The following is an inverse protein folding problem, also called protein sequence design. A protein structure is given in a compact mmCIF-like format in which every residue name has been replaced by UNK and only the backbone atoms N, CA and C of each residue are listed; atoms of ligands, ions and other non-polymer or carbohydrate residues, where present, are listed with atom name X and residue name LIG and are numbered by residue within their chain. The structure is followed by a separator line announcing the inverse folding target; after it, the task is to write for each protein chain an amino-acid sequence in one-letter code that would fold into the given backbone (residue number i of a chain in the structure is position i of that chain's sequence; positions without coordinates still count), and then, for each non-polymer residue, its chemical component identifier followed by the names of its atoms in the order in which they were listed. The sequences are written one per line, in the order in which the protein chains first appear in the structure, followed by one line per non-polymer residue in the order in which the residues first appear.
data_IF_476942974662
#
_entry.id   IF_476942974662
#
_cell.length_a   1.000
_cell.length_b   1.000
_cell.length_c   1.000
_cell.angle_alpha   90.00
_cell.angle_beta   90.00
_cell.angle_gamma   90.00
#
_symmetry.space_group_name_H-M   'P 1'
#
loop_
_entity.id
_entity.type
_entity.pdbx_description
1 polymer ?
#
# COMPACT_ATOMS: atom_id res chain seq x y z
N UNK A 1 -57.11 56.11 -43.83
CA UNK A 1 -55.46 56.10 -43.99
C UNK A 1 -54.80 55.84 -42.65
N UNK A 2 -55.62 55.75 -41.53
CA UNK A 2 -54.76 56.37 -39.93
C UNK A 2 -54.77 55.07 -39.04
N UNK A 3 -55.45 54.06 -39.58
CA UNK A 3 -55.16 52.58 -38.91
C UNK A 3 -53.96 52.21 -38.59
N UNK A 4 -53.19 52.04 -40.26
CA UNK A 4 -51.96 52.09 -40.78
C UNK A 4 -50.30 51.55 -39.70
N UNK A 5 -50.97 53.03 -39.18
CA UNK A 5 -50.02 53.98 -38.90
C UNK A 5 -49.75 53.98 -37.22
N UNK A 6 -50.78 53.44 -36.41
CA UNK A 6 -51.23 52.83 -35.31
C UNK A 6 -50.27 51.59 -34.49
N UNK A 7 -51.01 50.71 -35.48
CA UNK A 7 -50.31 49.28 -35.44
C UNK A 7 -48.61 49.24 -35.32
N UNK A 8 -47.67 49.90 -36.22
CA UNK A 8 -46.75 49.97 -36.63
C UNK A 8 -45.90 50.71 -35.34
N UNK A 9 -46.72 51.63 -34.37
CA UNK A 9 -45.92 51.95 -33.54
C UNK A 9 -45.87 51.02 -32.26
N UNK A 10 -47.47 50.07 -32.27
CA UNK A 10 -47.25 48.95 -31.73
C UNK A 10 -46.41 47.97 -31.23
N UNK A 11 -45.81 47.41 -32.62
CA UNK A 11 -44.92 46.73 -32.64
C UNK A 11 -43.67 47.05 -32.36
N UNK A 12 -43.88 48.01 -32.58
CA UNK A 12 -41.60 48.63 -32.54
C UNK A 12 -42.00 48.88 -31.00
N UNK A 13 -43.08 49.33 -30.04
CA UNK A 13 -42.97 49.23 -28.68
C UNK A 13 -43.03 48.04 -28.10
N UNK A 14 -43.06 47.29 -28.42
CA UNK A 14 -43.41 45.80 -27.91
C UNK A 14 -42.04 45.12 -28.48
N UNK A 15 -41.33 45.49 -29.52
CA UNK A 15 -40.10 45.03 -29.85
C UNK A 15 -39.04 45.64 -29.21
N UNK A 16 -39.13 47.21 -28.74
CA UNK A 16 -38.20 47.86 -28.55
C UNK A 16 -37.94 47.13 -26.03
N UNK A 17 -39.43 46.84 -25.70
CA UNK A 17 -39.67 46.25 -24.07
C UNK A 17 -39.21 44.87 -24.15
N UNK A 18 -39.23 44.30 -25.58
CA UNK A 18 -38.50 42.65 -25.52
C UNK A 18 -36.73 42.85 -25.14
N UNK A 19 -36.15 44.02 -26.05
CA UNK A 19 -35.21 43.96 -26.15
C UNK A 19 -34.58 44.26 -24.56
N UNK A 20 -35.42 45.42 -24.26
CA UNK A 20 -34.61 45.89 -22.95
C UNK A 20 -34.89 44.74 -22.08
N UNK A 21 -35.91 43.88 -21.95
CA UNK A 21 -35.92 42.81 -20.60
C UNK A 21 -34.42 41.94 -20.88
N UNK A 22 -34.39 41.59 -22.43
CA UNK A 22 -33.14 40.83 -22.53
C UNK A 22 -32.01 41.10 -22.23
N UNK A 23 -31.64 42.80 -21.94
CA UNK A 23 -30.26 43.03 -21.96
C UNK A 23 -30.19 43.08 -20.04
N UNK A 24 -31.49 43.29 -19.31
CA UNK A 24 -31.70 43.78 -17.68
C UNK A 24 -31.84 41.96 -17.61
N UNK A 25 -31.99 41.07 -17.89
CA UNK A 25 -31.83 39.61 -17.70
C UNK A 25 -30.38 39.23 -17.89
N UNK A 26 -29.95 39.55 -18.84
CA UNK A 26 -27.78 39.11 -18.81
C UNK A 26 -27.34 40.02 -18.04
N UNK A 27 -27.62 41.40 -17.54
CA UNK A 27 -26.99 42.22 -16.21
C UNK A 27 -27.32 41.10 -15.52
N UNK A 28 -28.71 41.05 -14.49
CA UNK A 28 -28.78 40.06 -13.37
C UNK A 28 -27.53 39.14 -13.17
N UNK A 29 -27.94 37.67 -14.75
CA UNK A 29 -26.86 36.92 -14.42
C UNK A 29 -25.28 37.23 -14.46
N UNK A 30 -24.83 38.12 -14.92
CA UNK A 30 -23.69 38.69 -14.95
C UNK A 30 -23.21 39.08 -13.80
N UNK A 31 -24.39 39.48 -12.96
CA UNK A 31 -24.07 40.04 -11.78
C UNK A 31 -24.14 39.03 -10.48
N UNK A 32 -25.29 38.31 -10.64
CA UNK A 32 -25.16 36.50 -10.07
C UNK A 32 -23.44 35.49 -10.41
N UNK A 33 -22.98 35.62 -11.51
CA UNK A 33 -21.98 35.28 -11.73
C UNK A 33 -20.28 35.78 -10.98
N UNK A 34 -20.26 37.05 -10.81
CA UNK A 34 -19.67 37.68 -10.43
C UNK A 34 -19.97 37.55 -8.90
N UNK A 35 -20.64 37.57 -8.43
CA UNK A 35 -20.91 37.20 -7.14
C UNK A 35 -20.75 35.46 -6.74
N UNK A 36 -21.00 34.73 -7.32
CA UNK A 36 -20.71 33.58 -7.10
C UNK A 36 -19.18 33.08 -7.49
N UNK A 37 -18.29 33.89 -8.02
CA UNK A 37 -16.86 33.55 -8.42
C UNK A 37 -16.17 34.41 -7.00
N UNK A 38 -16.79 35.62 -6.45
CA UNK A 38 -16.02 36.14 -5.11
C UNK A 38 -16.63 35.43 -3.81
N UNK A 39 -17.54 34.33 -3.84
CA UNK A 39 -17.60 33.78 -3.10
C UNK A 39 -16.96 32.52 -3.02
N UNK A 40 -16.88 32.04 -4.12
CA UNK A 40 -15.70 30.79 -4.21
C UNK A 40 -14.33 30.93 -4.30
N UNK A 41 -14.07 32.16 -4.63
CA UNK A 41 -13.33 33.00 -3.99
C UNK A 41 -12.58 33.13 -2.87
N UNK A 42 -13.29 33.34 -1.95
CA UNK A 42 -13.42 33.27 -0.37
C UNK A 42 -13.57 32.25 0.36
N UNK A 43 -13.87 31.75 -0.48
CA UNK A 43 -13.99 29.95 0.15
C UNK A 43 -12.74 29.70 0.04
N UNK A 44 -12.27 29.45 -1.54
CA UNK A 44 -10.77 28.49 -1.22
C UNK A 44 -9.81 29.37 -0.64
N UNK A 45 -9.94 31.04 -0.44
CA UNK A 45 -9.11 31.83 0.37
C UNK A 45 -8.90 31.08 2.57
N UNK A 46 -10.75 31.04 2.60
CA UNK A 46 -10.48 30.33 3.85
C UNK A 46 -10.09 28.94 3.84
N UNK A 47 -10.46 28.21 2.87
CA UNK A 47 -9.75 26.97 2.60
C UNK A 47 -8.40 26.78 2.74
N UNK A 48 -7.59 27.37 2.02
CA UNK A 48 -6.29 27.80 2.07
C UNK A 48 -5.31 27.94 3.88
N UNK A 49 -6.20 29.35 4.08
CA UNK A 49 -5.95 29.87 5.33
C UNK A 49 -6.22 28.27 6.75
N UNK A 50 -6.91 27.58 6.50
CA UNK A 50 -7.38 26.73 7.41
C UNK A 50 -6.42 25.31 7.10
N UNK A 51 -6.14 25.09 6.30
CA UNK A 51 -4.81 23.84 5.20
C UNK A 51 -3.39 24.88 5.75
N UNK A 52 -3.09 25.57 5.95
CA UNK A 52 -1.84 26.57 6.29
C UNK A 52 -1.53 26.34 8.07
N UNK A 53 -2.93 26.28 8.44
CA UNK A 53 -2.82 26.59 10.17
C UNK A 53 -2.52 25.40 9.95
N UNK A 54 -3.54 24.31 9.50
CA UNK A 54 -2.87 22.58 10.13
C UNK A 54 -1.84 22.02 9.40
N UNK A 55 -1.14 22.74 8.35
CA UNK A 55 -0.03 22.42 8.52
C UNK A 55 1.18 22.71 9.47
N UNK A 56 1.04 23.84 10.05
CA UNK A 56 1.97 24.73 10.89
C UNK A 56 2.18 23.69 12.00
N UNK A 57 0.21 23.13 12.58
CA UNK A 57 0.19 22.24 13.94
C UNK A 57 1.19 21.18 13.62
N UNK A 58 0.77 20.69 12.45
CA UNK A 58 1.46 18.99 12.19
C UNK A 58 2.76 19.38 11.89
N UNK A 59 3.31 20.04 11.58
CA UNK A 59 5.19 20.20 11.56
C UNK A 59 5.17 20.66 13.20
N UNK A 60 4.57 21.33 13.89
CA UNK A 60 4.87 21.41 15.57
C UNK A 60 4.76 20.32 15.80
N UNK A 61 3.78 19.30 15.88
CA UNK A 61 3.56 17.77 16.51
C UNK A 61 5.18 16.89 16.23
N UNK A 62 5.41 16.98 14.23
CA UNK A 62 6.41 16.51 13.90
C UNK A 62 7.63 16.64 14.50
N UNK A 63 8.27 18.04 14.78
CA UNK A 63 9.35 18.79 15.66
C UNK A 63 9.32 18.09 16.97
N UNK A 64 7.87 18.04 17.44
CA UNK A 64 7.94 17.62 19.00
C UNK A 64 8.16 16.30 19.16
N UNK A 65 7.81 15.33 18.24
CA UNK A 65 7.67 13.87 18.05
C UNK A 65 9.39 13.76 18.15
N UNK A 66 10.28 14.29 16.93
CA UNK A 66 11.71 14.38 17.07
C UNK A 66 12.52 14.00 18.15
N UNK A 67 11.86 15.58 18.96
CA UNK A 67 13.15 15.45 20.19
C UNK A 67 12.39 14.75 21.06
N UNK A 68 11.80 14.67 21.55
CA UNK A 68 10.77 13.14 21.70
C UNK A 68 11.49 11.42 21.69
N UNK A 69 11.59 11.63 20.40
CA UNK A 69 12.60 10.11 19.66
C UNK A 69 13.97 10.44 20.05
N UNK A 70 14.51 11.48 20.18
CA UNK A 70 16.16 11.72 20.23
C UNK A 70 15.99 11.73 22.31
N UNK A 71 15.20 12.10 22.79
CA UNK A 71 15.42 12.11 24.43
C UNK A 71 15.52 10.35 24.31
N UNK A 72 14.36 9.70 24.10
CA UNK A 72 14.22 8.48 23.91
C UNK A 72 15.54 7.51 23.74
N UNK A 73 16.40 7.51 22.52
CA UNK A 73 17.77 7.21 22.20
C UNK A 73 18.60 7.68 23.11
N UNK A 74 18.92 8.97 23.52
CA UNK A 74 19.86 8.81 24.47
C UNK A 74 19.31 8.20 25.96
N UNK A 75 18.19 7.82 26.43
CA UNK A 75 18.48 7.39 27.55
C UNK A 75 18.22 5.94 27.73
N UNK A 76 17.69 5.45 26.29
CA UNK A 76 18.26 4.10 26.22
C UNK A 76 19.68 3.80 25.70
N UNK A 77 20.95 4.66 25.38
CA UNK A 77 22.11 4.06 25.20
C UNK A 77 22.68 4.68 26.64
N UNK A 78 21.96 4.85 27.61
CA UNK A 78 22.26 5.32 29.21
C UNK A 78 22.14 4.03 30.27
N UNK A 79 21.01 3.23 29.16
CA UNK A 79 20.54 2.35 29.75
C UNK A 79 21.35 1.10 29.20
N UNK A 80 21.62 0.91 28.12
CA UNK A 80 23.04 0.24 27.54
C UNK A 80 24.27 0.19 28.08
N UNK A 81 24.57 1.66 28.51
CA UNK A 81 25.34 1.64 29.59
C UNK A 81 25.59 1.09 31.05
N UNK A 82 24.61 1.71 31.36
CA UNK A 82 24.12 1.04 32.95
C UNK A 82 24.39 -0.14 32.86
N UNK A 83 23.32 -0.99 31.48
CA UNK A 83 23.45 -2.48 31.70
C UNK A 83 24.84 -2.89 31.56
N UNK A 84 25.90 -2.88 30.73
CA UNK A 84 27.36 -2.82 30.82
C UNK A 84 28.11 -2.97 31.63
N UNK A 85 27.47 -1.61 32.38
CA UNK A 85 28.46 -1.84 33.62
C UNK A 85 28.46 -2.61 34.54
N UNK A 86 26.79 -3.21 34.97
CA UNK A 86 26.31 -4.24 35.80
C UNK A 86 26.91 -5.46 35.26
N UNK A 87 27.26 -5.81 33.63
CA UNK A 87 27.69 -6.69 33.37
C UNK A 87 29.03 -7.63 33.61
N UNK A 88 30.18 -6.26 33.85
CA UNK A 88 31.47 -6.64 34.39
C UNK A 88 31.56 -7.35 35.29
N UNK A 89 30.87 -7.87 35.95
CA UNK A 89 30.39 -8.93 37.35
C UNK A 89 31.26 -10.38 36.43
N UNK A 90 32.54 -10.91 36.80
CA UNK A 90 32.62 -11.97 36.04
C UNK A 90 31.93 -13.16 36.57
N UNK A 91 30.74 -13.06 35.70
CA UNK A 91 29.85 -14.39 35.89
C UNK A 91 30.87 -15.38 35.15
N UNK A 92 31.51 -16.33 35.74
CA UNK A 92 32.37 -17.33 34.83
C UNK A 92 31.13 -18.74 34.42
N UNK A 93 31.07 -18.07 33.46
CA UNK A 93 29.97 -19.51 32.62
C UNK A 93 31.10 -20.79 32.27
N UNK A 94 30.55 -21.73 32.50
CA UNK A 94 31.52 -23.33 31.83
C UNK A 94 31.27 -23.19 30.53
N UNK A 95 32.81 -23.32 29.88
CA UNK A 95 33.31 -23.56 28.74
C UNK A 95 32.15 -24.61 28.23
N UNK A 96 31.17 -24.72 27.55
CA UNK A 96 30.61 -25.67 26.56
C UNK A 96 31.28 -25.59 25.35
N UNK A 97 31.97 -27.10 25.30
CA UNK A 97 32.24 -27.49 23.74
C UNK A 97 31.66 -27.10 22.50
N UNK A 98 32.09 -26.15 21.56
CA UNK A 98 31.27 -25.92 20.62
C UNK A 98 31.64 -27.08 19.88
N UNK A 99 30.20 -27.47 19.33
CA UNK A 99 30.00 -28.71 18.51
C UNK A 99 31.23 -28.53 17.03
N UNK A 100 31.77 -29.24 16.80
CA UNK A 100 32.81 -29.28 14.85
C UNK A 100 31.46 -28.81 14.11
N UNK A 101 32.13 -27.58 13.34
CA UNK A 101 31.34 -26.68 12.06
C UNK A 101 31.90 -28.28 11.43
N UNK A 102 30.36 -28.77 10.42
CA UNK A 102 30.35 -29.43 9.22
C UNK A 102 31.38 -28.77 7.87
N UNK A 103 32.10 -29.63 7.25
CA UNK A 103 32.54 -29.09 6.20
C UNK A 103 32.46 -29.38 5.11
N UNK A 104 30.94 -29.22 5.03
CA UNK A 104 30.49 -29.69 3.87
C UNK A 104 29.45 -28.23 3.51
N UNK A 105 29.10 -27.10 3.95
CA UNK A 105 28.65 -26.17 4.06
C UNK A 105 29.09 -25.52 2.78
N UNK A 106 30.68 -25.38 2.45
CA UNK A 106 31.39 -24.46 1.68
C UNK A 106 31.83 -24.80 0.19
N UNK A 107 31.12 -25.59 -0.23
CA UNK A 107 31.09 -26.37 -1.54
C UNK A 107 30.07 -26.04 -2.96
N UNK A 108 29.28 -25.43 -2.71
CA UNK A 108 27.79 -25.67 -3.22
C UNK A 108 27.96 -23.79 -3.94
N UNK A 109 28.90 -22.99 -3.80
CA UNK A 109 28.25 -21.75 -4.96
C UNK A 109 28.67 -21.21 -6.39
N UNK A 110 29.74 -22.27 -6.29
CA UNK A 110 30.81 -21.87 -7.68
C UNK A 110 30.16 -22.15 -9.31
N UNK A 111 29.15 -23.39 -8.91
CA UNK A 111 28.76 -23.53 -10.20
C UNK A 111 27.20 -23.14 -10.71
N UNK A 112 26.56 -21.81 -10.52
CA UNK A 112 25.36 -21.06 -11.21
C UNK A 112 26.21 -20.65 -12.26
N UNK A 113 25.52 -21.36 -13.68
CA UNK A 113 25.69 -20.82 -14.99
C UNK A 113 25.42 -19.14 -14.35
N UNK A 114 26.16 -18.29 -15.19
CA UNK A 114 26.11 -16.67 -15.04
C UNK A 114 24.23 -16.76 -16.10
N UNK A 115 23.40 -16.13 -15.73
CA UNK A 115 22.98 -15.21 -16.10
C UNK A 115 22.77 -14.49 -17.06
N UNK A 116 23.03 -15.08 -18.15
CA UNK A 116 23.99 -13.96 -19.37
C UNK A 116 22.88 -13.31 -20.47
N UNK A 117 21.41 -13.70 -20.33
CA UNK A 117 20.55 -13.08 -21.09
C UNK A 117 19.40 -12.94 -20.26
N UNK A 118 19.76 -11.15 -19.97
CA UNK A 118 18.68 -10.23 -19.44
C UNK A 118 17.66 -10.41 -20.17
N UNK A 119 17.21 -10.92 -20.98
CA UNK A 119 15.64 -11.19 -21.79
C UNK A 119 15.21 -12.05 -20.99
N UNK A 120 13.87 -10.88 -20.55
CA UNK A 120 12.51 -11.69 -19.36
C UNK A 120 12.13 -12.44 -20.11
N UNK A 121 11.66 -13.62 -19.41
CA UNK A 121 10.50 -15.02 -20.11
C UNK A 121 9.55 -14.03 -20.76
N UNK A 122 9.03 -12.77 -21.05
CA UNK A 122 8.27 -12.14 -21.14
C UNK A 122 8.23 -11.75 -22.35
N UNK A 123 9.62 -11.58 -22.69
CA UNK A 123 10.21 -11.39 -24.40
C UNK A 123 9.77 -12.25 -25.22
N UNK A 124 10.09 -13.75 -25.09
CA UNK A 124 9.97 -14.75 -25.83
C UNK A 124 8.65 -15.00 -26.04
N UNK A 125 7.60 -14.44 -25.42
CA UNK A 125 5.86 -15.15 -25.64
C UNK A 125 5.64 -14.40 -26.85
N UNK A 126 4.45 -14.90 -27.47
CA UNK A 126 3.67 -14.64 -28.92
C UNK A 126 3.07 -13.24 -28.32
N UNK A 127 2.43 -12.08 -29.05
CA UNK A 127 1.55 -11.29 -28.84
C UNK A 127 0.32 -11.72 -28.07
N UNK A 128 -0.19 -13.08 -28.31
CA UNK A 128 -1.45 -13.71 -28.09
C UNK A 128 -1.16 -14.13 -26.85
N UNK A 129 -0.30 -15.15 -26.48
CA UNK A 129 0.42 -15.67 -24.99
C UNK A 129 0.97 -14.69 -24.15
N UNK A 130 1.26 -13.39 -24.44
CA UNK A 130 1.33 -12.28 -23.72
C UNK A 130 0.16 -11.52 -23.46
N UNK A 131 -1.34 -11.45 -24.15
CA UNK A 131 -2.27 -10.49 -23.55
C UNK A 131 -3.35 -11.61 -22.98
N UNK A 132 -3.34 -12.81 -23.10
CA UNK A 132 -3.83 -14.12 -22.32
C UNK A 132 -2.92 -14.07 -20.80
N UNK A 133 -1.96 -13.82 -20.38
CA UNK A 133 -0.83 -13.82 -19.47
C UNK A 133 -0.93 -12.37 -18.79
N UNK A 134 -1.27 -11.37 -19.32
CA UNK A 134 -1.75 -9.80 -18.89
C UNK A 134 -3.51 -10.04 -18.59
N UNK A 135 -4.11 -11.03 -19.05
CA UNK A 135 -5.10 -10.80 -18.65
C UNK A 135 -5.76 -11.28 -17.40
N UNK A 136 -4.95 -12.69 -17.66
CA UNK A 136 -4.93 -13.48 -16.13
C UNK A 136 -4.58 -13.00 -15.23
N UNK A 137 -2.75 -12.03 -14.95
CA UNK A 137 -2.86 -11.42 -14.22
C UNK A 137 -3.54 -10.46 -13.82
N UNK A 138 -4.45 -9.25 -14.33
CA UNK A 138 -5.32 -8.56 -14.29
C UNK A 138 -6.41 -9.21 -13.46
N UNK A 139 -7.14 -10.42 -13.72
CA UNK A 139 -8.43 -11.12 -13.04
C UNK A 139 -7.81 -11.84 -11.72
N UNK A 140 -6.38 -11.97 -11.98
CA UNK A 140 -5.81 -12.52 -10.20
C UNK A 140 -5.75 -11.35 -9.23
N UNK A 141 -5.88 -10.38 -9.57
CA UNK A 141 -4.87 -9.04 -9.00
C UNK A 141 -6.25 -8.55 -8.53
N UNK A 142 -6.87 -8.10 -9.44
CA UNK A 142 -8.76 -7.94 -9.11
C UNK A 142 -9.42 -8.89 -8.14
N UNK A 143 -9.46 -9.91 -8.55
CA UNK A 143 -10.20 -10.87 -7.41
C UNK A 143 -9.22 -11.41 -6.10
N UNK A 144 -8.02 -10.71 -5.66
CA UNK A 144 -6.67 -10.42 -4.86
C UNK A 144 -7.43 -8.93 -4.17
N UNK A 145 -7.81 -8.29 -4.83
CA UNK A 145 -7.92 -6.67 -3.95
C UNK A 145 -9.42 -6.88 -3.75
N UNK A 146 -10.24 -7.29 -4.01
CA UNK A 146 -11.79 -7.73 -3.87
C UNK A 146 -11.46 -8.66 -2.39
N UNK A 147 -10.87 -9.84 -2.24
CA UNK A 147 -10.76 -10.69 -1.17
C UNK A 147 -10.24 -9.90 -0.36
N UNK A 148 -8.85 -8.80 -0.45
CA UNK A 148 -8.63 -8.17 0.67
C UNK A 148 -9.61 -7.31 1.43
N UNK A 149 -9.96 -6.23 0.26
CA UNK A 149 -10.97 -5.39 0.97
C UNK A 149 -12.06 -5.76 1.46
N UNK A 150 -12.86 -7.10 0.91
CA UNK A 150 -13.82 -8.10 1.82
C UNK A 150 -13.24 -8.23 3.23
N UNK A 151 -11.82 -8.82 3.39
CA UNK A 151 -11.53 -9.51 4.64
C UNK A 151 -11.74 -8.07 5.49
N UNK A 152 -10.97 -6.89 4.90
CA UNK A 152 -10.39 -5.87 6.04
C UNK A 152 -11.94 -5.32 5.95
N UNK A 153 -12.79 -5.04 5.80
CA UNK A 153 -14.31 -4.45 5.82
C UNK A 153 -15.13 -5.43 6.91
N UNK A 154 -15.07 -6.84 6.76
CA UNK A 154 -15.52 -7.78 7.28
C UNK A 154 -14.59 -7.70 9.07
N UNK A 155 -13.03 -7.61 9.07
CA UNK A 155 -12.59 -7.14 10.31
C UNK A 155 -12.91 -5.81 10.71
N UNK A 156 -13.09 -5.32 10.14
CA UNK A 156 -13.12 -3.67 10.81
C UNK A 156 -15.00 -3.56 10.98
N UNK A 157 -15.63 -4.36 10.44
CA UNK A 157 -17.04 -4.62 11.08
C UNK A 157 -16.78 -5.16 12.93
N UNK A 158 -16.01 -6.30 12.69
CA UNK A 158 -15.65 -7.21 14.14
C UNK A 158 -15.12 -6.82 15.06
N UNK A 159 -14.18 -6.11 14.74
CA UNK A 159 -13.21 -5.14 15.93
C UNK A 159 -13.79 -4.08 16.85
N UNK A 160 -13.75 -4.36 17.53
CA UNK A 160 -14.46 -3.17 18.95
C UNK A 160 -12.78 -2.18 18.95
N UNK A 161 -11.53 -2.64 18.90
CA UNK A 161 -10.67 -1.95 18.95
C UNK A 161 -10.68 -0.16 17.92
N UNK A 162 -10.81 0.80 18.36
CA UNK A 162 -10.77 1.83 17.20
C UNK A 162 -9.29 2.16 16.90
N UNK A 163 -8.20 1.42 17.35
CA UNK A 163 -6.85 1.61 17.05
C UNK A 163 -6.54 0.30 16.00
N UNK A 164 -7.58 -1.10 16.15
CA UNK A 164 -7.53 -1.67 14.95
C UNK A 164 -7.95 -1.62 14.29
N UNK A 165 -9.20 -0.64 14.01
CA UNK A 165 -10.08 0.07 12.81
C UNK A 165 -9.66 0.91 11.91
N UNK A 166 -8.48 1.82 12.48
CA UNK A 166 -7.75 3.21 12.13
C UNK A 166 -6.63 2.29 11.22
N UNK A 167 -6.23 1.03 12.05
CA UNK A 167 -4.68 0.39 11.00
C UNK A 167 -5.63 -0.44 9.84
N UNK A 168 -6.50 -0.96 10.17
CA UNK A 168 -6.93 -1.01 8.93
C UNK A 168 -7.95 -0.38 7.97
N UNK A 169 -8.42 1.05 8.04
CA UNK A 169 -8.20 1.80 6.89
C UNK A 169 -7.32 2.57 6.36
N UNK A 170 -6.21 2.71 7.22
CA UNK A 170 -4.91 2.68 6.79
C UNK A 170 -4.51 1.87 5.45
N UNK A 171 -4.57 0.59 5.79
CA UNK A 171 -4.85 -0.71 4.47
C UNK A 171 -5.07 -0.39 4.01
N UNK A 172 -6.39 -0.37 3.79
CA UNK A 172 -7.33 -0.23 2.45
C UNK A 172 -6.77 1.24 1.61
N UNK A 173 -6.44 2.32 2.64
CA UNK A 173 -5.62 3.73 1.78
C UNK A 173 -4.12 2.79 0.83
N UNK A 174 -3.49 2.76 1.41
CA UNK A 174 -2.50 2.04 0.70
C UNK A 174 -2.18 0.82 -0.13
N UNK A 175 -3.29 -0.16 0.16
CA UNK A 175 -4.14 -0.85 -0.97
C UNK A 175 -4.79 0.06 -2.07
N UNK A 176 -5.47 0.84 -1.84
CA UNK A 176 -5.87 1.77 -3.14
C UNK A 176 -4.57 2.27 -3.69
N UNK A 177 -3.81 2.88 -3.05
CA UNK A 177 -2.97 4.29 -3.53
C UNK A 177 -1.67 3.18 -4.23
N UNK A 178 -1.34 2.18 -3.67
CA UNK A 178 -0.44 1.14 -4.58
C UNK A 178 -0.93 0.66 -5.94
N UNK A 179 -2.59 0.79 -6.26
CA UNK A 179 -2.95 0.34 -7.46
C UNK A 179 -3.04 1.41 -7.99
N UNK A 180 -3.20 2.69 -7.56
CA UNK A 180 -3.20 4.27 -8.53
C UNK A 180 -2.08 4.49 -9.33
N UNK A 181 -1.08 3.98 -8.14
CA UNK A 181 0.74 4.17 -8.46
C UNK A 181 0.96 3.10 -9.55
N UNK A 182 0.58 1.66 -9.61
CA UNK A 182 0.53 1.13 -10.82
C UNK A 182 -0.36 1.38 -11.98
N UNK A 183 -1.41 1.60 -11.80
CA UNK A 183 -1.92 2.83 -13.26
C UNK A 183 -1.20 3.41 -13.52
N UNK A 184 -0.55 4.77 -12.63
CA UNK A 184 0.18 5.87 -13.25
C UNK A 184 1.75 5.17 -13.88
N UNK A 185 1.93 3.86 -13.39
CA UNK A 185 3.78 3.20 -13.84
C UNK A 185 2.73 2.64 -15.02
N UNK A 186 1.89 2.38 -15.51
CA UNK A 186 1.45 1.84 -17.02
C UNK A 186 1.20 3.11 -17.72
N UNK A 187 1.16 4.17 -17.67
CA UNK A 187 0.26 5.60 -18.15
C UNK A 187 1.44 6.47 -18.60
N UNK A 188 2.46 6.42 -17.24
CA UNK A 188 3.43 7.16 -17.75
C UNK A 188 4.53 7.14 -18.85
N UNK A 189 4.69 8.42 -19.38
CA UNK A 189 5.60 8.25 -21.24
C UNK A 189 6.57 8.62 -21.06
N UNK A 190 7.27 8.84 -19.45
CA UNK A 190 8.80 9.03 -19.66
C UNK A 190 9.18 7.92 -18.50
N UNK A 191 10.36 7.63 -18.76
CA UNK A 191 11.38 7.14 -18.11
C UNK A 191 11.50 7.85 -16.44
N UNK A 192 11.79 8.85 -16.45
CA UNK A 192 11.79 9.82 -15.57
C UNK A 192 10.69 9.58 -14.22
N UNK A 193 9.44 9.94 -15.19
CA UNK A 193 8.03 9.37 -14.10
C UNK A 193 7.92 8.16 -13.72
N UNK A 194 8.60 7.00 -14.68
CA UNK A 194 8.84 5.57 -14.37
C UNK A 194 9.39 5.48 -12.85
N UNK A 195 10.33 6.15 -13.18
CA UNK A 195 11.40 6.15 -11.69
C UNK A 195 10.56 6.52 -10.73
N UNK A 196 10.15 8.00 -10.44
CA UNK A 196 9.44 8.37 -9.48
C UNK A 196 8.88 7.63 -8.78
N UNK A 197 7.82 6.98 -9.76
CA UNK A 197 7.02 6.30 -9.34
C UNK A 197 6.69 5.29 -8.65
N UNK A 198 7.79 4.43 -9.13
CA UNK A 198 8.81 3.19 -8.93
C UNK A 198 9.46 3.62 -7.41
N UNK A 199 9.84 4.66 -6.96
CA UNK A 199 10.21 5.62 -5.49
C UNK A 199 8.73 5.23 -4.58
N UNK A 200 8.04 5.98 -5.13
CA UNK A 200 6.64 6.28 -4.48
C UNK A 200 5.99 4.60 -3.82
N UNK A 201 6.08 3.60 -4.84
CA UNK A 201 5.50 2.13 -4.59
C UNK A 201 6.15 1.50 -3.48
N UNK A 202 7.78 1.78 -3.44
CA UNK A 202 8.59 1.17 -2.66
C UNK A 202 8.41 1.82 -1.45
N UNK A 203 8.03 2.97 -1.42
CA UNK A 203 7.31 3.91 -0.22
C UNK A 203 6.71 3.35 0.75
N UNK A 204 5.51 3.00 -0.35
CA UNK A 204 4.22 2.42 0.31
C UNK A 204 3.96 1.32 0.34
N UNK A 205 4.94 0.15 -0.02
CA UNK A 205 5.59 -1.22 0.49
C UNK A 205 5.98 -1.07 1.76
N UNK A 206 6.75 -0.41 2.27
CA UNK A 206 7.62 -0.02 3.28
C UNK A 206 6.38 0.37 4.42
N UNK A 207 5.54 1.13 4.47
CA UNK A 207 4.30 1.74 5.35
C UNK A 207 3.38 0.66 5.29
N UNK A 208 2.85 -0.16 4.02
CA UNK A 208 2.01 -1.03 3.95
C UNK A 208 2.64 -2.44 5.27
N UNK A 209 3.99 -2.64 5.24
CA UNK A 209 4.38 -3.94 5.70
C UNK A 209 4.55 -3.60 7.55
N UNK A 210 4.47 -2.37 7.78
CA UNK A 210 4.66 -1.49 8.85
C UNK A 210 3.34 -2.30 9.60
N UNK A 211 2.34 -1.40 8.89
CA UNK A 211 0.90 -1.70 9.43
C UNK A 211 0.66 -2.86 9.57
N UNK A 212 0.81 -4.30 8.28
CA UNK A 212 0.90 -5.47 8.90
C UNK A 212 1.95 -6.31 9.46
N UNK A 213 2.86 -5.68 10.08
CA UNK A 213 3.79 -5.98 11.13
C UNK A 213 3.26 -5.58 12.23
N UNK A 214 2.71 -4.75 12.62
CA UNK A 214 1.73 -3.60 13.90
C UNK A 214 -0.02 -4.38 13.74
N UNK A 215 -0.36 -5.04 13.10
CA UNK A 215 -1.55 -6.04 13.17
C UNK A 215 -1.19 -7.01 13.51
N UNK A 216 -0.11 -8.56 13.07
CA UNK A 216 0.53 -9.33 13.19
C UNK A 216 0.77 -9.83 15.07
N UNK A 217 1.31 -8.09 15.33
CA UNK A 217 1.60 -8.19 16.95
C UNK A 217 0.71 -8.11 17.28
N UNK A 218 -0.59 -7.20 17.31
CA UNK A 218 -1.64 -7.11 17.58
C UNK A 218 -2.55 -8.69 17.90
N UNK A 219 -2.92 -8.98 16.61
CA UNK A 219 -2.93 -10.72 16.98
C UNK A 219 -2.42 -11.67 17.93
N UNK A 220 -1.37 -11.73 17.63
CA UNK A 220 -0.53 -12.58 18.62
C UNK A 220 -0.42 -12.09 19.89
N UNK A 221 -0.88 -10.92 20.26
CA UNK A 221 -0.92 -10.42 21.80
C UNK A 221 -2.57 -11.11 22.34
N UNK A 222 -3.31 -10.46 21.42
CA UNK A 222 -4.59 -11.10 21.95
C UNK A 222 -4.60 -12.67 21.81
N UNK A 223 -3.89 -13.40 21.12
CA UNK A 223 -3.72 -15.22 21.22
C UNK A 223 -3.07 -15.49 22.24
N UNK A 224 -2.02 -14.81 22.38
CA UNK A 224 -1.08 -14.84 24.01
C UNK A 224 -2.43 -14.74 25.45
N UNK A 225 -3.01 -13.67 25.24
CA UNK A 225 -4.18 -13.56 26.23
C UNK A 225 -5.30 -14.69 26.35
N UNK A 226 -5.49 -15.21 25.23
CA UNK A 226 -7.07 -16.46 24.85
C UNK A 226 -6.01 -17.17 25.44
N UNK A 227 -4.67 -17.61 25.75
CA UNK A 227 -3.75 -18.71 26.15
C UNK A 227 -3.87 -18.41 27.88
N UNK A 228 -4.27 -17.20 28.04
CA UNK A 228 -4.17 -16.95 29.65
C UNK A 228 -2.84 -16.29 29.82
N UNK A 229 -2.16 -16.08 29.01
CA UNK A 229 -0.97 -15.03 29.15
C UNK A 229 -1.09 -13.73 29.43
N UNK A 230 -1.19 -12.97 30.61
CA UNK A 230 -1.61 -11.80 30.32
C UNK A 230 -0.88 -10.82 30.72
N UNK A 231 1.00 -11.48 31.29
CA UNK A 231 1.88 -10.62 31.87
C UNK A 231 2.05 -10.13 30.68
N UNK A 232 2.71 -8.98 30.82
CA UNK A 232 3.22 -8.11 29.52
C UNK A 232 4.81 -7.92 29.06
N UNK A 233 5.31 -8.94 29.79
CA UNK A 233 6.62 -9.53 29.33
C UNK A 233 6.37 -11.18 28.87
N UNK A 234 5.62 -11.91 29.54
CA UNK A 234 5.78 -13.27 28.78
C UNK A 234 4.72 -13.00 27.45
N UNK A 235 4.12 -11.78 27.33
CA UNK A 235 2.96 -11.89 25.86
C UNK A 235 4.37 -11.15 24.96
N UNK A 236 5.34 -10.04 25.40
CA UNK A 236 6.77 -9.73 24.60
C UNK A 236 7.27 -11.27 24.21
N UNK A 237 7.77 -11.78 25.24
CA UNK A 237 8.50 -13.42 24.96
C UNK A 237 7.49 -14.39 23.66
N UNK A 238 6.20 -14.14 23.81
CA UNK A 238 5.45 -14.94 23.65
C UNK A 238 5.31 -14.49 21.74
N UNK A 239 5.21 -13.49 21.52
CA UNK A 239 5.01 -12.58 20.25
C UNK A 239 7.26 -12.28 20.08
N UNK A 240 7.71 -12.84 20.22
CA UNK A 240 9.14 -12.66 19.65
C UNK A 240 9.28 -14.44 19.32
N UNK A 241 9.14 -15.45 20.16
CA UNK A 241 9.17 -16.57 19.69
C UNK A 241 8.39 -17.06 18.55
N UNK A 242 7.02 -16.66 18.28
CA UNK A 242 6.56 -16.94 17.18
C UNK A 242 6.65 -15.83 16.27
N UNK A 243 7.70 -14.87 16.16
CA UNK A 243 8.11 -14.03 15.15
C UNK A 243 9.58 -15.23 14.75
N UNK A 244 9.92 -15.51 15.69
CA UNK A 244 11.46 -16.41 15.59
C UNK A 244 11.00 -17.25 14.83
N UNK A 245 10.11 -18.29 15.21
CA UNK A 245 9.37 -19.70 14.62
C UNK A 245 8.90 -19.60 12.90
N UNK A 246 8.45 -18.08 12.64
CA UNK A 246 7.82 -17.87 11.06
C UNK A 246 9.30 -17.60 10.17
N UNK A 247 10.44 -16.90 11.31
CA UNK A 247 11.79 -16.64 10.67
C UNK A 247 12.39 -18.16 10.33
N UNK A 248 11.87 -18.98 10.68
CA UNK A 248 12.90 -19.91 10.10
C UNK A 248 12.67 -20.83 9.49
N UNK A 249 14.26 -20.75 8.46
CA UNK A 249 13.98 -21.65 7.14
C UNK A 249 13.37 -22.46 7.12
N UNK A 250 12.89 -23.09 7.80
CA UNK A 250 12.04 -24.38 7.53
C UNK A 250 10.72 -24.51 6.80
N UNK A 251 10.05 -23.11 7.92
CA UNK A 251 8.46 -22.46 7.65
C UNK A 251 8.23 -21.20 6.76
N UNK A 252 9.79 -20.74 6.10
CA UNK A 252 10.02 -19.85 5.31
C UNK A 252 11.30 -20.43 4.43
N UNK A 253 11.49 -21.35 3.58
CA UNK A 253 12.62 -21.46 3.06
C UNK A 253 12.98 -20.69 2.09
N UNK A 254 14.48 -20.53 1.71
CA UNK A 254 15.11 -19.47 1.43
C UNK A 254 14.76 -19.57 -0.25
N UNK A 255 13.97 -18.70 -0.39
CA UNK A 255 13.58 -18.28 -2.30
C UNK A 255 14.78 -18.66 -2.81
N UNK A 256 15.18 -19.93 -3.28
CA UNK A 256 16.90 -20.46 -3.70
C UNK A 256 16.68 -19.25 -4.81
N UNK A 257 17.80 -19.10 -4.37
CA UNK A 257 18.53 -17.60 -5.81
C UNK A 257 18.56 -18.66 -7.25
N UNK A 258 17.90 -17.46 -8.12
CA UNK A 258 17.27 -18.45 -9.18
C UNK A 258 16.29 -18.93 -9.68
N UNK A 259 15.35 -19.39 -8.61
CA UNK A 259 13.60 -19.16 -8.46
C UNK A 259 13.25 -17.61 -8.51
N UNK A 260 13.67 -17.04 -8.80
CA UNK A 260 13.69 -15.45 -8.71
C UNK A 260 12.14 -15.14 -8.14
N UNK A 261 12.19 -14.37 -7.07
CA UNK A 261 10.92 -13.78 -6.65
C UNK A 261 10.24 -12.75 -7.60
N UNK A 262 10.59 -12.81 -8.73
CA UNK A 262 9.96 -12.21 -9.81
C UNK A 262 9.53 -13.29 -10.88
N UNK A 263 9.38 -14.33 -11.13
CA UNK A 263 9.28 -15.37 -11.73
C UNK A 263 8.15 -16.17 -11.25
N UNK A 264 6.73 -15.80 -11.67
CA UNK A 264 5.54 -16.26 -11.69
C UNK A 264 5.13 -16.85 -9.79
N UNK A 265 4.23 -16.41 -9.20
CA UNK A 265 3.29 -16.34 -7.75
C UNK A 265 2.55 -16.14 -9.24
N UNK A 266 2.32 -16.96 -10.12
CA UNK A 266 1.21 -17.12 -11.11
C UNK A 266 0.32 -18.35 -10.29
N UNK A 267 -0.93 -18.51 -9.74
CA UNK A 267 -0.89 -19.64 -9.28
C UNK A 267 -1.59 -20.76 -10.19
N UNK A 268 -0.91 -22.00 -9.68
CA UNK A 268 -1.06 -23.01 -11.30
C UNK A 268 -0.80 -24.14 -10.09
N UNK A 269 -1.29 -25.00 -9.92
CA UNK A 269 -1.53 -26.36 -9.92
C UNK A 269 -0.80 -26.85 -8.38
N UNK A 270 -1.93 -26.69 -7.65
CA UNK A 270 -2.47 -28.29 -6.60
C UNK A 270 -3.55 -28.80 -7.70
N UNK A 271 -2.83 -29.71 -8.23
CA UNK A 271 -4.00 -30.46 -8.98
C UNK A 271 -3.54 -31.25 -9.76
N UNK A 272 -3.12 -31.95 -9.27
CA UNK A 272 -2.97 -33.65 -10.12
C UNK A 272 -1.94 -34.11 -10.88
N UNK A 273 -1.41 -35.07 -11.13
CA UNK A 273 -0.19 -35.68 -12.03
C UNK A 273 -1.43 -36.60 -12.94
N UNK A 274 -1.51 -36.40 -14.27
CA UNK A 274 -2.24 -36.51 -14.79
C UNK A 274 -1.04 -37.77 -15.78
N UNK A 275 -1.07 -39.01 -14.94
CA UNK A 275 -0.01 -39.93 -15.17
C UNK A 275 -0.25 -40.13 -16.96
N UNK A 276 0.71 -40.82 -17.45
CA UNK A 276 0.70 -41.17 -19.05
C UNK A 276 -0.54 -42.25 -18.98
N UNK A 277 -1.30 -42.43 -19.83
CA UNK A 277 -2.30 -43.16 -20.55
C UNK A 277 -1.77 -44.30 -20.89
N UNK A 278 -1.68 -45.60 -19.72
CA UNK A 278 -1.50 -46.56 -20.73
C UNK A 278 -2.48 -47.30 -21.72
N UNK A 279 -2.07 -47.00 -23.37
CA UNK A 279 -2.80 -47.53 -24.29
C UNK A 279 -2.92 -49.26 -24.02
N UNK A 280 -3.89 -49.75 -23.82
CA UNK A 280 -4.70 -51.72 -24.27
C UNK A 280 -3.79 -51.68 -25.48
N UNK A 281 -2.75 -53.07 -25.63
CA UNK A 281 -2.30 -53.85 -26.17
C UNK A 281 -3.52 -54.26 -26.45
N UNK A 282 -4.04 -54.02 -28.21
CA UNK A 282 -4.79 -55.23 -28.58
C UNK A 282 -4.12 -56.14 -29.50
N UNK A 283 -4.00 -57.72 -29.26
CA UNK A 283 -3.34 -58.31 -29.73
C UNK A 283 -3.72 -59.94 -29.41
N UNK A 284 -4.46 -60.64 -30.13
CA UNK A 284 -5.24 -61.55 -30.62
C UNK A 284 -6.36 -61.46 -30.05
#
# INVERSE_FOLDING_TARGET
MTVSRTIMGFILAFALGVAITGIVSQFRLDAEREAGRKTAQQERLALKTTFDERLSVLSEEIEQLKRALDAARTSAREAERTAAEAADHPFALPEEPEPPMSPEAERREEDAPPDTDGRSRFDDLSPEERETMLERRREFMTGMRERVNSYLEDRMLQSTDPVEQDRMAAFQEYVAYMADLRQQMRDAETDEDREEIGVLMRQAGVEMEGLLREQQNSMLVQLAEEYGITDAQKQAEFVNRMRDLRSDPLFNPPVMPGMGRGRGFDGGGFGAPRGPGFGPREGR
#
